data_IF_010852525125
#
_entry.id   IF_010852525125
#
_cell.length_a   1.000
_cell.length_b   1.000
_cell.length_c   1.000
_cell.angle_alpha   90.00
_cell.angle_beta   90.00
_cell.angle_gamma   90.00
#
_symmetry.space_group_name_H-M   'P 1'
#
loop_
_entity.id
_entity.type
_entity.pdbx_description
1 polymer ?
#
# COMPACT_ATOMS: atom_id res chain seq x y z
N UNK A 1 -12.46 0.22 -27.79
CA UNK A 1 -11.09 -0.10 -25.90
C UNK A 1 -11.15 -1.56 -26.06
N UNK A 2 -10.46 -1.62 -26.64
CA UNK A 2 -10.16 -3.62 -26.23
C UNK A 2 -10.31 -3.99 -24.76
N UNK A 3 -11.26 -4.78 -24.09
CA UNK A 3 -11.36 -5.13 -22.90
C UNK A 3 -10.38 -5.94 -22.47
N UNK A 4 -8.79 -5.41 -22.03
CA UNK A 4 -8.10 -6.50 -21.40
C UNK A 4 -8.47 -7.77 -20.70
N UNK A 5 -7.87 -8.87 -21.12
CA UNK A 5 -8.98 -9.78 -20.57
C UNK A 5 -7.77 -11.50 -20.05
N UNK A 6 -7.81 -11.67 -19.28
CA UNK A 6 -6.83 -12.83 -18.90
C UNK A 6 -6.82 -14.20 -19.81
N UNK A 7 -5.74 -14.38 -20.35
CA UNK A 7 -5.27 -15.02 -21.55
C UNK A 7 -5.61 -16.57 -21.00
N UNK A 8 -6.84 -16.92 -21.74
CA UNK A 8 -7.30 -18.29 -22.11
C UNK A 8 -7.16 -19.91 -21.18
N UNK A 9 -5.51 -19.70 -21.49
CA UNK A 9 -4.26 -20.51 -20.67
C UNK A 9 -4.35 -20.03 -19.12
N UNK A 10 -4.50 -19.23 -18.72
CA UNK A 10 -4.72 -18.67 -17.49
C UNK A 10 -5.57 -18.94 -16.44
N UNK A 11 -6.91 -18.49 -17.29
CA UNK A 11 -8.27 -18.68 -16.97
C UNK A 11 -8.41 -20.37 -16.89
N UNK A 12 -8.28 -21.12 -17.68
CA UNK A 12 -8.17 -22.56 -18.07
C UNK A 12 -7.72 -23.47 -16.48
N UNK A 13 -6.31 -22.75 -16.42
CA UNK A 13 -5.67 -23.01 -14.90
C UNK A 13 -6.26 -22.41 -13.53
N UNK A 14 -6.23 -21.39 -13.45
CA UNK A 14 -7.17 -21.00 -12.54
C UNK A 14 -8.41 -22.05 -12.22
N UNK A 15 -9.27 -22.11 -12.93
CA UNK A 15 -10.31 -22.93 -13.21
C UNK A 15 -10.06 -24.06 -12.78
N UNK A 16 -9.16 -24.99 -13.26
CA UNK A 16 -8.88 -26.08 -12.83
C UNK A 16 -8.16 -26.33 -11.23
N UNK A 17 -7.96 -25.21 -10.52
CA UNK A 17 -7.28 -25.20 -9.47
C UNK A 17 -8.51 -25.00 -8.44
N UNK A 18 -9.02 -24.21 -9.02
CA UNK A 18 -10.66 -23.74 -7.88
C UNK A 18 -11.80 -25.26 -8.38
N UNK A 19 -11.37 -26.12 -9.27
CA UNK A 19 -12.54 -27.53 -9.44
C UNK A 19 -13.32 -26.73 -9.82
N UNK A 20 -13.57 -25.88 -11.17
CA UNK A 20 -14.87 -25.47 -11.68
C UNK A 20 -14.90 -26.00 -12.67
N UNK A 21 -16.08 -26.01 -13.62
CA UNK A 21 -16.09 -26.57 -14.95
C UNK A 21 -15.44 -26.00 -15.87
N UNK A 22 -14.75 -26.86 -16.59
CA UNK A 22 -13.93 -25.98 -17.80
C UNK A 22 -14.84 -24.87 -18.83
N UNK A 23 -14.21 -23.56 -18.91
CA UNK A 23 -14.74 -22.45 -19.71
C UNK A 23 -13.52 -22.10 -19.49
N UNK A 24 -13.55 -20.84 -21.08
CA UNK A 24 -12.54 -20.25 -21.45
C UNK A 24 -12.62 -18.78 -20.74
N UNK A 25 -13.82 -18.82 -19.77
CA UNK A 25 -13.87 -17.19 -19.11
C UNK A 25 -14.66 -17.02 -17.60
N UNK A 26 -13.96 -16.38 -16.65
CA UNK A 26 -14.24 -16.11 -15.33
C UNK A 26 -15.82 -16.12 -15.27
N UNK A 27 -16.45 -17.24 -14.16
CA UNK A 27 -17.97 -16.92 -13.58
C UNK A 27 -17.96 -15.07 -13.22
N UNK A 28 -17.76 -14.19 -13.09
CA UNK A 28 -17.41 -13.11 -12.72
C UNK A 28 -16.43 -12.35 -13.11
N UNK A 29 -16.87 -10.78 -13.09
CA UNK A 29 -15.54 -9.68 -13.81
C UNK A 29 -14.42 -9.76 -12.39
N UNK A 30 -13.51 -9.88 -13.75
CA UNK A 30 -12.15 -10.53 -13.35
C UNK A 30 -11.84 -9.62 -11.76
N UNK A 31 -12.07 -8.36 -11.62
CA UNK A 31 -12.01 -7.72 -10.30
C UNK A 31 -12.61 -8.56 -9.29
N UNK A 32 -13.69 -8.78 -9.36
CA UNK A 32 -14.87 -9.13 -8.50
C UNK A 32 -14.38 -10.63 -7.91
N UNK A 33 -14.09 -11.62 -8.83
CA UNK A 33 -13.56 -12.72 -9.22
C UNK A 33 -11.82 -12.84 -7.92
N UNK A 34 -11.45 -11.77 -8.63
CA UNK A 34 -9.79 -11.79 -7.58
C UNK A 34 -10.06 -10.95 -6.51
N UNK A 35 -11.26 -10.23 -6.02
CA UNK A 35 -11.78 -10.20 -4.58
C UNK A 35 -12.32 -11.71 -3.98
N UNK A 36 -13.10 -12.20 -4.58
CA UNK A 36 -13.96 -13.08 -3.87
C UNK A 36 -12.38 -14.60 -3.68
N UNK A 37 -11.50 -14.95 -4.53
CA UNK A 37 -10.71 -16.09 -4.33
C UNK A 37 -9.46 -15.63 -4.10
N UNK A 38 -8.75 -14.37 -3.74
CA UNK A 38 -7.37 -13.79 -3.39
C UNK A 38 -6.61 -14.68 -2.53
N UNK A 39 -7.53 -15.00 -1.08
CA UNK A 39 -6.63 -15.72 0.20
C UNK A 39 -6.72 -17.47 -0.14
N UNK A 40 -7.33 -17.54 -1.68
CA UNK A 40 -7.20 -19.54 -2.08
C UNK A 40 -6.60 -19.39 -3.10
N UNK A 41 -5.90 -18.79 -3.86
CA UNK A 41 -5.42 -19.04 -4.98
C UNK A 41 -4.08 -18.82 -4.54
N UNK A 42 -2.63 -19.52 -5.28
CA UNK A 42 -1.43 -19.01 -5.30
C UNK A 42 -1.26 -17.97 -5.92
N UNK A 43 0.13 -17.71 -5.25
CA UNK A 43 0.57 -16.26 -5.99
C UNK A 43 0.72 -16.54 -7.73
N UNK A 44 1.02 -17.80 -7.98
CA UNK A 44 1.47 -17.80 -9.63
C UNK A 44 0.32 -17.69 -10.23
N UNK A 45 -0.82 -17.73 -9.67
CA UNK A 45 -2.07 -17.83 -10.43
C UNK A 45 -2.97 -16.39 -10.14
N UNK A 46 -2.28 -15.85 -9.38
CA UNK A 46 -2.55 -14.49 -8.54
C UNK A 46 -1.99 -13.54 -9.82
N UNK A 47 -0.19 -13.47 -10.20
CA UNK A 47 0.14 -12.51 -11.07
C UNK A 47 -0.64 -12.79 -12.70
N UNK A 48 -1.12 -13.55 -13.09
CA UNK A 48 -1.57 -12.57 -14.55
C UNK A 48 -2.84 -11.21 -14.34
N UNK A 49 -3.72 -11.15 -12.69
CA UNK A 49 -4.68 -9.85 -12.47
C UNK A 49 -3.41 -8.73 -12.45
N UNK A 50 -2.46 -8.84 -12.10
CA UNK A 50 -1.33 -7.69 -11.95
C UNK A 50 -1.56 -6.90 -13.57
N UNK A 51 -1.86 -8.06 -14.55
CA UNK A 51 -1.82 -6.99 -15.94
C UNK A 51 -2.75 -6.41 -16.29
N UNK A 52 -4.06 -6.41 -15.68
CA UNK A 52 -5.50 -6.51 -15.79
C UNK A 52 -5.63 -5.08 -14.92
N UNK A 53 -5.35 -5.47 -13.86
CA UNK A 53 -5.83 -4.55 -12.51
C UNK A 53 -4.62 -3.88 -11.64
N UNK A 54 -5.23 -2.42 -12.19
CA UNK A 54 -3.69 -1.79 -11.69
C UNK A 54 -3.70 -2.03 -10.13
N UNK A 55 -2.82 -1.39 -9.16
CA UNK A 55 -2.36 -1.53 -8.17
C UNK A 55 -3.40 -0.49 -7.17
N UNK A 56 -3.61 0.55 -7.78
CA UNK A 56 -4.77 1.36 -7.09
C UNK A 56 -6.40 0.87 -7.59
N UNK A 57 -6.53 -0.29 -8.26
CA UNK A 57 -7.81 -0.52 -8.23
C UNK A 57 -7.55 -1.71 -7.06
N UNK A 58 -6.27 -2.81 -7.25
CA UNK A 58 -6.60 -3.13 -5.92
C UNK A 58 -6.00 -2.80 -4.70
N UNK A 59 -5.79 -1.51 -4.81
CA UNK A 59 -5.80 -1.19 -3.31
C UNK A 59 -7.43 -1.01 -2.40
N UNK A 60 -8.64 -1.18 -3.46
CA UNK A 60 -9.86 -1.15 -2.90
C UNK A 60 -10.04 -2.09 -2.30
N UNK A 61 -9.52 -3.50 -2.31
CA UNK A 61 -9.76 -4.91 -1.87
C UNK A 61 -8.90 -5.24 -0.28
N UNK A 62 -9.89 -5.09 0.35
CA UNK A 62 -9.30 -4.53 1.66
C UNK A 62 -8.10 -5.36 2.44
N UNK A 63 -8.57 -6.95 2.12
CA UNK A 63 -7.09 -8.26 1.91
C UNK A 63 -5.91 -7.00 1.83
N UNK A 64 -5.74 -6.77 0.15
CA UNK A 64 -4.72 -6.46 -0.49
C UNK A 64 -4.29 -5.40 0.29
N UNK A 65 -5.31 -3.88 0.75
CA UNK A 65 -4.49 -3.11 1.65
C UNK A 65 -4.10 -3.41 3.20
N UNK A 66 -4.77 -4.48 3.40
CA UNK A 66 -4.28 -4.71 5.05
C UNK A 66 -2.92 -5.23 4.73
N UNK A 67 -2.27 -6.15 3.39
CA UNK A 67 -1.27 -6.50 3.54
C UNK A 67 -0.08 -5.38 3.29
N UNK A 68 -0.52 -4.25 2.21
CA UNK A 68 0.24 -3.30 2.69
C UNK A 68 0.60 -2.74 3.54
N UNK A 69 -0.42 -2.15 4.38
CA UNK A 69 -0.32 -1.95 5.68
C UNK A 69 0.61 -2.58 6.67
N UNK A 70 0.50 -4.07 6.62
CA UNK A 70 1.26 -4.74 7.08
C UNK A 70 2.80 -4.69 6.38
N UNK A 71 3.09 -4.55 5.33
CA UNK A 71 4.27 -4.65 4.84
C UNK A 71 5.06 -3.05 5.41
N UNK A 72 4.36 -2.28 5.26
CA UNK A 72 4.41 -1.00 5.66
C UNK A 72 4.71 -0.92 7.18
N UNK A 73 4.39 -1.52 8.05
CA UNK A 73 4.86 -2.14 9.70
C UNK A 73 5.45 -2.20 10.08
N UNK A 74 6.52 -3.17 8.99
CA UNK A 74 7.39 -3.93 9.49
C UNK A 74 8.60 -2.90 10.14
N UNK A 75 9.63 -3.89 10.96
CA UNK A 75 10.43 -2.98 11.44
C UNK A 75 12.02 -3.91 11.67
N UNK A 76 12.51 -3.03 10.75
CA UNK A 76 12.72 -1.92 10.28
C UNK A 76 11.69 -1.44 8.88
N UNK A 77 11.47 -0.22 9.28
CA UNK A 77 10.88 0.01 7.90
C UNK A 77 11.38 -0.15 6.57
N UNK A 78 10.30 -0.49 5.68
CA UNK A 78 10.88 -1.31 4.05
C UNK A 78 11.96 0.22 3.66
N UNK A 79 12.66 -0.47 2.64
CA UNK A 79 13.68 0.56 2.27
C UNK A 79 13.11 2.19 1.23
N UNK A 80 12.03 1.26 0.49
CA UNK A 80 11.37 2.00 -0.64
C UNK A 80 10.19 2.86 0.18
N UNK A 81 10.10 2.59 1.37
CA UNK A 81 9.63 3.69 2.45
C UNK A 81 9.94 4.69 3.11
N UNK A 82 11.37 4.73 2.74
CA UNK A 82 12.38 5.75 3.54
C UNK A 82 12.45 6.99 3.15
N UNK A 83 12.48 8.39 3.29
CA UNK A 83 12.68 9.52 2.34
C UNK A 83 14.20 9.47 1.34
N UNK A 84 15.35 8.45 1.72
CA UNK A 84 16.21 8.42 1.15
C UNK A 84 16.44 7.21 0.10
N UNK A 85 15.47 6.42 -0.07
CA UNK A 85 15.32 6.06 -1.51
C UNK A 85 14.08 6.49 -2.05
N UNK A 86 12.69 6.65 -1.43
CA UNK A 86 11.56 7.75 -1.86
C UNK A 86 11.79 9.14 -2.88
N UNK A 87 12.52 10.02 -2.36
CA UNK A 87 13.29 10.99 -3.19
C UNK A 87 13.97 10.97 -4.17
N UNK A 88 14.22 9.64 -4.77
CA UNK A 88 14.75 9.43 -5.69
C UNK A 88 13.28 9.08 -7.16
N UNK A 89 12.47 8.51 -6.65
CA UNK A 89 11.37 8.27 -7.44
C UNK A 89 10.38 9.29 -7.45
N UNK A 90 10.21 9.87 -6.21
CA UNK A 90 9.08 10.94 -5.90
C UNK A 90 10.37 12.52 -5.70
N UNK A 91 11.07 12.77 -6.84
CA UNK A 91 11.70 13.98 -6.24
C UNK A 91 11.26 15.31 -6.53
N UNK A 92 9.95 15.37 -7.30
CA UNK A 92 9.21 16.86 -7.45
C UNK A 92 8.43 16.61 -5.97
N UNK A 93 8.08 15.60 -5.55
CA UNK A 93 7.33 15.73 -4.11
C UNK A 93 8.35 16.06 -2.80
N UNK A 94 9.35 15.36 -2.93
CA UNK A 94 10.23 15.79 -2.14
C UNK A 94 10.60 17.76 -2.11
N UNK A 95 11.05 17.70 -3.42
CA UNK A 95 11.00 19.27 -3.56
C UNK A 95 9.67 20.11 -3.03
N UNK A 96 8.16 19.90 -2.92
CA UNK A 96 7.33 20.70 -2.90
C UNK A 96 6.99 20.57 -1.29
N UNK A 97 7.52 19.65 -0.53
CA UNK A 97 7.47 19.75 0.67
C UNK A 97 8.81 20.67 1.78
N UNK A 98 9.96 20.94 0.45
CA UNK A 98 10.79 21.81 0.82
C UNK A 98 12.01 21.15 1.66
N UNK A 99 11.76 20.06 0.77
CA UNK A 99 12.99 19.11 0.56
C UNK A 99 14.12 19.43 -0.31
N UNK A 100 15.98 19.24 -0.07
CA UNK A 100 16.89 20.00 -1.10
C UNK A 100 16.64 19.04 -2.10
N UNK A 101 16.87 20.28 -2.90
CA UNK A 101 16.69 19.59 -4.60
C UNK A 101 18.27 19.09 -4.78
N UNK A 102 19.30 18.90 -3.92
CA UNK A 102 20.81 18.52 -4.21
C UNK A 102 20.36 16.74 -3.49
N UNK A 103 20.31 15.78 -4.07
CA UNK A 103 20.17 14.51 -3.83
C UNK A 103 21.59 14.25 -2.93
N UNK A 104 21.64 13.85 -1.81
CA UNK A 104 22.21 13.44 -0.83
C UNK A 104 23.08 12.15 -1.90
N UNK A 105 24.38 11.79 -0.96
CA UNK A 105 25.00 10.47 -1.56
C UNK A 105 23.54 9.20 -0.91
N UNK A 106 23.05 8.69 -2.36
CA UNK A 106 22.34 7.20 -2.07
C UNK A 106 23.09 6.59 -0.98
N UNK A 107 22.66 5.45 -0.82
CA UNK A 107 23.20 4.09 0.26
C UNK A 107 23.79 3.47 -0.79
N UNK A 108 23.53 3.22 -2.40
CA UNK A 108 23.78 2.49 -3.27
C UNK A 108 25.68 2.70 -4.13
N UNK A 109 25.58 4.23 -4.13
CA UNK A 109 26.37 4.87 -3.88
C UNK A 109 28.08 4.32 -3.26
N UNK A 110 27.84 4.35 -2.09
CA UNK A 110 28.35 4.25 -0.88
C UNK A 110 28.76 2.46 -0.92
N UNK A 111 27.86 1.84 -1.19
CA UNK A 111 27.95 0.17 -1.52
C UNK A 111 28.56 -0.13 -2.54
N UNK A 112 28.71 0.47 -3.38
CA UNK A 112 29.50 0.13 -4.81
C UNK A 112 30.73 0.28 -4.58
N UNK A 113 31.20 1.73 -3.82
CA UNK A 113 32.36 1.92 -3.43
C UNK A 113 32.78 1.00 -2.26
N UNK A 114 32.49 0.85 -1.65
CA UNK A 114 32.19 -0.32 -0.16
C UNK A 114 32.99 -1.39 -0.93
N UNK A 115 31.88 -2.03 -1.43
CA UNK A 115 31.81 -3.24 -2.61
C UNK A 115 33.61 -3.61 -2.77
N UNK A 116 33.97 -2.54 -3.41
CA UNK A 116 35.14 -2.34 -4.22
C UNK A 116 36.43 -2.57 -2.99
N UNK A 117 36.12 -2.00 -1.87
CA UNK A 117 37.11 -1.92 -1.11
C UNK A 117 37.34 -2.83 0.08
N UNK A 118 35.86 -3.36 0.07
CA UNK A 118 36.24 -4.48 1.32
C UNK A 118 35.94 -5.87 0.11
N UNK A 119 35.16 -6.26 -0.39
CA UNK A 119 34.97 -7.01 -1.51
C UNK A 119 35.45 -7.51 -2.79
N UNK A 120 36.10 -6.59 -3.72
CA UNK A 120 36.88 -6.81 -4.67
C UNK A 120 38.02 -6.86 -4.40
N UNK A 121 38.58 -7.96 -4.66
CA UNK A 121 40.11 -8.98 -4.62
C UNK A 121 40.29 -8.76 -2.90
N UNK A 122 40.23 -9.34 -2.20
CA UNK A 122 40.68 -9.50 -0.97
C UNK A 122 42.40 -9.57 -0.68
N UNK A 123 43.13 -8.80 0.15
CA UNK A 123 44.44 -8.68 0.08
C UNK A 123 45.10 -7.59 -0.99
N UNK A 124 44.31 -6.94 -1.47
CA UNK A 124 44.42 -5.78 -2.33
C UNK A 124 43.96 -4.55 -2.16
N UNK A 125 43.35 -4.13 -1.50
CA UNK A 125 42.73 -3.43 -0.54
C UNK A 125 43.21 -1.99 -0.95
N UNK A 126 45.06 -1.81 -0.51
CA UNK A 126 45.43 -0.72 -0.88
C UNK A 126 46.20 -0.34 -2.27
N UNK A 127 45.79 -0.73 -3.30
CA UNK A 127 45.91 -0.77 -4.60
C UNK A 127 45.38 -0.09 -5.15
N UNK A 128 46.26 1.11 -5.43
CA UNK A 128 45.77 2.44 -5.91
C UNK A 128 44.78 2.40 -6.93
N UNK A 129 44.76 1.43 -7.97
CA UNK A 129 43.61 0.72 -8.73
C UNK A 129 42.95 0.29 -8.48
N UNK A 130 42.28 -0.02 -7.81
CA UNK A 130 41.31 -0.79 -6.38
C UNK A 130 40.67 0.81 -6.20
N UNK A 131 41.01 1.51 -5.30
CA UNK A 131 40.78 2.86 -4.91
C UNK A 131 40.27 3.63 -6.31
N UNK A 132 40.96 3.99 -7.39
CA UNK A 132 40.29 4.03 -7.94
C UNK A 132 38.99 3.37 -9.17
N UNK A 133 39.15 2.45 -9.11
CA UNK A 133 37.69 1.65 -9.60
C UNK A 133 36.66 1.92 -8.07
N UNK A 134 36.69 2.06 -7.01
CA UNK A 134 35.91 2.19 -6.22
C UNK A 134 34.93 3.32 -6.99
N UNK A 135 35.92 4.40 -7.16
CA UNK A 135 35.11 6.03 -7.06
C UNK A 135 35.00 5.83 -8.15
N UNK A 136 35.20 5.22 -9.62
CA UNK A 136 35.31 5.65 -11.18
C UNK A 136 33.18 4.47 -10.60
N UNK A 137 33.14 3.44 -10.19
CA UNK A 137 32.02 2.78 -9.61
C UNK A 137 30.85 3.62 -8.89
N UNK A 138 31.50 4.54 -7.79
CA UNK A 138 30.37 5.11 -7.47
C UNK A 138 29.79 6.53 -8.41
N UNK A 139 30.91 7.33 -9.15
CA UNK A 139 30.58 7.64 -10.43
C UNK A 139 30.03 7.72 -11.47
N UNK A 140 29.76 6.42 -11.57
CA UNK A 140 28.67 5.48 -12.78
C UNK A 140 27.58 5.52 -11.81
N UNK A 141 27.09 5.46 -10.94
CA UNK A 141 26.02 5.07 -9.87
C UNK A 141 25.31 6.80 -9.73
N UNK A 142 26.22 7.47 -9.18
CA UNK A 142 25.77 8.83 -9.06
C UNK A 142 25.23 8.85 -10.71
N UNK A 143 25.72 9.03 -11.61
CA UNK A 143 25.00 8.95 -13.09
C UNK A 143 24.06 8.46 -13.36
N UNK A 144 24.04 6.96 -12.85
CA UNK A 144 22.83 6.15 -13.29
C UNK A 144 21.62 6.56 -12.33
N UNK A 145 22.09 7.00 -11.20
CA UNK A 145 20.62 7.98 -10.15
C UNK A 145 20.20 9.03 -10.88
N UNK A 146 21.17 9.70 -11.28
CA UNK A 146 20.90 11.30 -11.83
C UNK A 146 19.69 11.10 -13.14
N UNK A 147 20.01 9.70 -13.60
CA UNK A 147 19.30 9.51 -14.89
C UNK A 147 17.75 8.84 -14.74
N UNK A 148 17.84 8.13 -13.35
CA UNK A 148 16.71 7.99 -13.22
C UNK A 148 15.59 8.89 -12.17
N UNK A 149 16.57 9.87 -11.09
CA UNK A 149 15.50 10.94 -11.06
C UNK A 149 15.10 12.35 -12.36
N UNK A 150 16.03 12.33 -13.29
CA UNK A 150 15.17 12.78 -14.54
C UNK A 150 13.89 12.34 -15.01
N UNK A 151 13.89 10.65 -14.89
CA UNK A 151 13.15 9.73 -15.41
C UNK A 151 11.96 9.90 -14.46
N UNK A 152 11.99 10.11 -13.33
CA UNK A 152 11.65 9.98 -12.45
C UNK A 152 10.63 11.84 -11.94
N UNK A 153 11.00 12.17 -12.20
CA UNK A 153 10.46 14.06 -12.50
C UNK A 153 9.67 14.37 -13.77
N UNK A 154 9.96 13.29 -14.77
CA UNK A 154 9.31 12.95 -16.37
C UNK A 154 8.00 12.22 -15.90
N UNK A 155 8.08 11.43 -15.19
CA UNK A 155 6.88 10.47 -14.76
C UNK A 155 5.58 11.20 -13.91
N UNK A 156 6.59 11.58 -12.81
CA UNK A 156 5.36 12.94 -11.89
C UNK A 156 4.85 13.51 -12.27
N UNK A 157 5.65 14.27 -13.55
CA UNK A 157 4.61 15.24 -14.20
C UNK A 157 3.84 15.10 -15.29
N UNK A 158 3.77 13.87 -15.46
CA UNK A 158 2.76 13.15 -16.17
C UNK A 158 1.44 12.88 -15.72
N UNK A 159 1.76 12.26 -14.27
CA UNK A 159 0.91 11.58 -13.18
C UNK A 159 0.15 13.02 -12.87
N UNK A 160 1.06 14.25 -12.65
CA UNK A 160 0.34 15.71 -11.82
C UNK A 160 -0.69 15.95 -13.21
N UNK A 161 -0.35 16.15 -14.51
CA UNK A 161 -0.97 16.64 -15.52
C UNK A 161 -2.04 15.77 -15.89
N UNK A 162 -2.22 14.17 -15.71
CA UNK A 162 -3.22 13.36 -16.29
C UNK A 162 -4.27 13.76 -14.82
N UNK A 163 -4.24 14.12 -13.63
CA UNK A 163 -4.85 14.22 -12.52
C UNK A 163 -5.72 15.42 -12.78
N UNK A 164 -5.12 16.49 -13.29
CA UNK A 164 -6.13 17.63 -13.76
C UNK A 164 -7.55 18.16 -14.79
N UNK A 165 -7.81 16.94 -15.33
CA UNK A 165 -8.71 16.89 -16.62
C UNK A 165 -10.14 16.14 -16.24
N UNK A 166 -10.46 16.33 -14.84
CA UNK A 166 -11.83 15.69 -14.10
C UNK A 166 -12.33 16.64 -12.76
N UNK A 167 -11.58 18.52 -12.82
CA UNK A 167 -12.32 19.11 -11.59
C UNK A 167 -13.10 20.87 -12.68
N UNK A 168 -13.65 20.61 -13.47
CA UNK A 168 -14.31 21.43 -14.00
C UNK A 168 -15.47 21.82 -13.81
N UNK A 169 -15.82 21.73 -12.27
CA UNK A 169 -17.71 22.69 -12.25
C UNK A 169 -17.76 22.52 -10.27
N UNK A 170 -16.37 23.52 -10.00
CA UNK A 170 -17.60 24.28 -8.60
C UNK A 170 -17.61 25.69 -8.64
N UNK A 171 -18.13 26.50 -9.44
CA UNK A 171 -18.51 27.79 -9.09
C UNK A 171 -18.91 28.33 -7.87
N UNK A 172 -18.16 29.03 -7.64
CA UNK A 172 -18.83 30.06 -6.19
C UNK A 172 -18.28 29.50 -4.35
N UNK A 173 -17.94 30.98 -4.07
CA UNK A 173 -17.55 31.56 -3.27
C UNK A 173 -16.06 31.14 -2.45
N UNK A 174 -15.25 31.92 -2.90
CA UNK A 174 -14.45 32.87 -1.81
C UNK A 174 -14.14 32.26 -0.53
N UNK A 175 -13.11 31.56 -0.49
CA UNK A 175 -11.89 31.42 0.57
C UNK A 175 -10.50 32.27 0.19
N UNK A 176 -10.02 33.11 0.79
CA UNK A 176 -8.55 33.77 0.30
C UNK A 176 -7.23 32.86 0.45
N UNK A 177 -6.97 32.10 -0.23
CA UNK A 177 -5.74 31.81 -0.51
C UNK A 177 -4.96 32.90 -0.87
N UNK A 178 -4.39 33.04 0.00
CA UNK A 178 -2.97 34.06 0.27
C UNK A 178 -1.74 33.29 -0.64
N UNK A 179 -1.38 33.98 -2.02
CA UNK A 179 0.01 33.42 -2.62
C UNK A 179 0.53 33.11 -1.39
N UNK A 180 1.20 32.33 -0.72
CA UNK A 180 2.63 31.91 -0.01
C UNK A 180 3.69 32.09 -1.13
N UNK A 181 4.57 33.40 -0.49
CA UNK A 181 5.67 34.00 -1.30
C UNK A 181 6.65 32.86 -1.17
N UNK A 182 7.22 32.42 -2.74
CA UNK A 182 8.21 32.16 -3.43
C UNK A 182 9.52 32.48 -2.45
N UNK A 183 9.67 31.41 -1.02
CA UNK A 183 10.87 31.80 -0.58
C UNK A 183 12.10 30.87 -0.81
N UNK A 184 12.96 32.04 -0.87
CA UNK A 184 14.40 31.68 -1.17
C UNK A 184 14.56 30.02 -0.31
N UNK A 185 15.11 29.07 -1.32
CA UNK A 185 15.49 28.11 -0.98
C UNK A 185 16.90 27.91 -0.06
N UNK A 186 16.91 29.09 1.07
CA UNK A 186 18.48 29.56 1.40
C UNK A 186 17.73 29.20 2.88
N UNK A 187 18.58 27.85 3.87
CA UNK A 187 18.73 27.74 5.46
C UNK A 187 17.22 27.04 5.60
N UNK A 188 16.91 26.00 5.21
CA UNK A 188 15.90 25.14 5.77
C UNK A 188 16.98 24.67 7.31
N UNK A 189 16.95 24.79 8.36
CA UNK A 189 17.77 24.30 9.68
C UNK A 189 17.41 22.85 9.59
N UNK A 190 18.60 22.20 10.43
CA UNK A 190 18.47 20.42 10.46
C UNK A 190 16.94 19.98 11.05
N UNK A 191 16.50 20.61 11.69
CA UNK A 191 14.85 20.45 12.62
C UNK A 191 14.17 20.59 11.43
N UNK A 192 14.05 21.67 10.31
CA UNK A 192 13.19 21.53 9.35
C UNK A 192 13.22 20.70 8.52
N UNK A 193 14.23 20.13 8.05
CA UNK A 193 14.67 19.14 7.11
C UNK A 193 14.41 17.68 7.56
N UNK A 194 14.28 17.54 9.18
CA UNK A 194 13.72 15.92 9.79
C UNK A 194 12.54 16.11 9.41
N UNK A 195 11.52 16.82 10.01
CA UNK A 195 10.01 17.55 9.56
C UNK A 195 9.76 16.97 8.25
N UNK A 196 10.35 17.45 7.46
CA UNK A 196 10.39 17.72 6.21
C UNK A 196 10.36 15.86 5.93
N UNK A 197 11.29 15.32 5.91
CA UNK A 197 11.42 13.89 5.94
C UNK A 197 10.51 12.61 6.53
N UNK A 198 9.48 13.25 7.77
CA UNK A 198 8.62 12.94 8.25
C UNK A 198 7.50 12.79 7.45
N UNK A 199 7.41 14.19 6.97
CA UNK A 199 5.93 14.18 6.17
C UNK A 199 6.19 13.95 4.82
N UNK A 200 7.44 13.64 4.40
CA UNK A 200 7.28 12.90 3.37
C UNK A 200 7.06 11.24 3.38
N UNK A 201 7.57 10.42 4.21
CA UNK A 201 7.86 9.17 4.73
C UNK A 201 6.24 8.87 4.62
N UNK A 202 4.91 9.98 5.12
CA UNK A 202 4.18 9.87 5.29
C UNK A 202 3.65 10.26 3.90
N UNK A 203 3.93 10.57 3.49
CA UNK A 203 3.58 10.88 1.78
C UNK A 203 3.49 9.51 0.87
N UNK A 204 4.87 9.08 1.56
CA UNK A 204 5.05 8.07 0.56
C UNK A 204 4.24 6.56 1.36
N UNK A 205 3.81 6.45 2.45
CA UNK A 205 3.35 5.62 2.77
C UNK A 205 1.69 5.65 2.24
N UNK A 206 1.20 6.99 2.19
CA UNK A 206 -0.54 7.27 1.83
C UNK A 206 -0.78 7.07 0.18
N UNK A 207 0.39 7.12 -0.80
CA UNK A 207 1.30 6.87 -1.91
C UNK A 207 1.37 5.25 -2.44
N UNK A 208 1.59 4.47 -1.47
CA UNK A 208 2.05 3.01 -1.18
C UNK A 208 0.89 2.27 -0.98
N UNK A 209 0.14 2.64 -0.05
CA UNK A 209 -1.30 1.51 0.37
C UNK A 209 -1.91 1.80 -0.46
N UNK A 210 -2.49 2.90 -1.06
CA UNK A 210 -3.46 3.95 -1.76
C UNK A 210 -3.06 2.83 -3.34
N UNK A 211 -2.29 2.24 -3.72
CA UNK A 211 -1.67 1.95 -5.40
C UNK A 211 -1.07 2.71 -6.38
N UNK A 212 -0.83 4.13 -5.62
CA UNK A 212 -0.42 5.40 -6.28
C UNK A 212 1.38 5.58 -6.38
N UNK A 213 2.40 4.65 -5.87
CA UNK A 213 3.35 4.12 -6.07
C UNK A 213 3.76 4.00 -7.37
N UNK A 214 5.32 3.72 -7.60
CA UNK A 214 5.45 3.49 -8.69
C UNK A 214 6.65 2.28 -8.75
N UNK A 215 6.18 1.31 -6.94
CA UNK A 215 7.04 0.13 -6.96
C UNK A 215 6.12 -1.59 -7.60
N UNK A 216 7.00 -1.72 -7.78
CA UNK A 216 6.24 -3.44 -8.23
C UNK A 216 5.49 -3.92 -6.56
N UNK A 217 4.22 -3.59 -6.68
CA UNK A 217 3.63 -4.16 -6.08
C UNK A 217 3.14 -5.77 -5.59
N UNK A 218 3.22 -6.68 -7.05
CA UNK A 218 2.53 -7.91 -7.08
C UNK A 218 3.45 -8.46 -5.78
N UNK A 219 4.40 -8.75 -5.08
CA UNK A 219 4.63 -9.13 -4.36
C UNK A 219 4.09 -9.15 -3.08
N UNK A 220 3.64 -8.15 -2.74
CA UNK A 220 3.14 -7.61 -1.52
C UNK A 220 1.48 -7.95 -1.39
N UNK A 221 0.95 -7.54 -2.55
CA UNK A 221 -0.08 -7.75 -2.62
C UNK A 221 -0.99 -9.20 -2.91
N UNK A 222 0.03 -10.45 -3.54
CA UNK A 222 -0.17 -11.15 -3.72
C UNK A 222 0.77 -12.63 -3.09
N UNK A 223 1.45 -12.01 -1.75
CA UNK A 223 2.43 -13.09 -1.20
C UNK A 223 1.30 -13.12 -0.03
N UNK A 224 1.21 -13.82 0.64
CA UNK A 224 0.70 -14.40 2.27
C UNK A 224 1.47 -14.16 3.07
N UNK A 225 1.39 -12.67 4.24
CA UNK A 225 2.16 -12.57 5.30
C UNK A 225 2.53 -13.57 6.04
N UNK A 226 3.33 -13.71 6.94
CA UNK A 226 4.01 -15.04 7.91
C UNK A 226 3.14 -15.01 8.27
N UNK A 227 2.67 -14.12 9.09
CA UNK A 227 1.61 -14.11 10.40
C UNK A 227 0.12 -14.73 9.66
N UNK A 228 -0.17 -15.08 8.36
CA UNK A 228 -1.41 -15.18 7.64
C UNK A 228 -2.43 -13.41 7.30
N UNK A 229 -3.18 -14.02 6.93
CA UNK A 229 -4.01 -12.47 6.75
C UNK A 229 -5.20 -12.63 7.60
N UNK A 230 -4.52 -11.74 8.52
CA UNK A 230 -5.66 -10.73 9.58
C UNK A 230 -7.05 -10.92 9.66
N UNK A 231 -7.59 -10.23 8.31
CA UNK A 231 -8.67 -10.19 7.75
C UNK A 231 -9.93 -11.87 7.68
N UNK A 232 -8.73 -12.24 7.01
CA UNK A 232 -9.28 -13.87 6.82
C UNK A 232 -9.22 -14.17 7.90
N UNK A 233 -8.37 -14.69 8.97
CA UNK A 233 -8.49 -14.85 10.20
C UNK A 233 -9.86 -14.61 10.68
N UNK A 234 -9.88 -13.37 11.18
CA UNK A 234 -11.61 -12.85 11.57
C UNK A 234 -12.41 -13.20 10.68
N UNK A 235 -12.41 -12.98 9.66
CA UNK A 235 -14.09 -13.33 9.03
C UNK A 235 -13.87 -14.88 9.32
N UNK A 236 -12.96 -15.63 9.30
CA UNK A 236 -13.37 -17.55 9.70
C UNK A 236 -13.55 -18.06 11.31
N UNK A 237 -13.01 -16.59 11.84
CA UNK A 237 -13.55 -16.94 13.41
C UNK A 237 -14.72 -16.26 13.21
N UNK A 238 -15.13 -14.74 12.89
CA UNK A 238 -16.84 -14.86 13.19
C UNK A 238 -17.95 -15.77 12.38
N UNK A 239 -17.60 -16.34 11.27
CA UNK A 239 -18.44 -17.45 10.51
C UNK A 239 -18.32 -18.91 11.59
N UNK A 240 -17.32 -18.94 12.17
CA UNK A 240 -17.85 -20.33 13.02
C UNK A 240 -18.77 -20.23 14.17
N UNK A 241 -18.57 -18.79 14.82
CA UNK A 241 -19.48 -18.43 15.89
C UNK A 241 -21.11 -18.25 15.43
N UNK A 242 -21.19 -18.22 13.73
CA UNK A 242 -22.46 -17.88 13.36
C UNK A 242 -23.11 -19.70 12.64
N UNK A 243 -21.94 -20.41 12.87
CA UNK A 243 -22.35 -21.84 12.62
C UNK A 243 -22.85 -22.95 14.10
N UNK A 244 -22.30 -22.09 15.03
CA UNK A 244 -22.66 -22.90 16.24
C UNK A 244 -24.22 -22.70 16.52
N UNK A 245 -25.30 -23.03 16.41
CA UNK A 245 -26.58 -23.48 16.70
C UNK A 245 -26.45 -23.33 18.24
N UNK A 246 -27.28 -22.11 18.59
CA UNK A 246 -27.32 -22.16 20.11
C UNK A 246 -27.85 -23.52 20.83
N UNK A 247 -27.10 -24.27 21.70
CA UNK A 247 -27.46 -25.39 22.54
C UNK A 247 -28.55 -25.72 22.99
N UNK A 248 -29.31 -25.92 22.74
CA UNK A 248 -30.63 -26.19 23.19
C UNK A 248 -30.44 -26.31 24.51
N UNK A 249 -30.98 -24.78 25.32
CA UNK A 249 -30.61 -24.96 26.78
C UNK A 249 -32.21 -25.57 27.16
N UNK A 250 -31.87 -26.98 28.05
CA UNK A 250 -32.41 -28.06 28.25
C UNK A 250 -34.37 -27.45 29.19
N UNK A 251 -34.07 -26.36 29.33
CA UNK A 251 -35.47 -25.91 30.22
C UNK A 251 -36.92 -26.20 29.55
N UNK A 252 -37.30 -26.63 29.14
CA UNK A 252 -38.66 -26.88 28.41
C UNK A 252 -39.49 -28.00 29.16
N UNK A 253 -39.67 -27.64 30.39
CA UNK A 253 -41.08 -27.97 31.02
C UNK A 253 -41.48 -27.79 32.36
N UNK A 254 -42.21 -27.18 32.75
CA UNK A 254 -43.45 -27.48 33.78
C UNK A 254 -43.87 -25.92 33.62
N UNK A 255 -45.40 -25.72 33.09
CA UNK A 255 -46.41 -26.33 33.01
C UNK A 255 -47.84 -25.18 32.96
N UNK A 256 -48.19 -25.87 31.79
CA UNK A 256 -49.62 -25.12 31.65
C UNK A 256 -50.90 -24.53 32.50
N UNK A 257 -50.96 -23.35 33.35
CA UNK A 257 -51.89 -23.15 34.02
C UNK A 257 -52.32 -22.07 33.96
N UNK A 258 -53.29 -22.02 33.08
CA UNK A 258 -54.54 -20.99 32.87
C UNK A 258 -55.17 -20.21 34.35
N UNK A 259 -55.35 -18.82 34.65
CA UNK A 259 -55.93 -18.00 35.40
C UNK A 259 -55.52 -16.71 35.43
N UNK A 260 -56.01 -15.50 34.67
CA UNK A 260 -57.09 -14.79 34.98
C UNK A 260 -56.68 -13.18 35.77
N UNK A 261 -56.89 -11.96 34.84
CA UNK A 261 -57.05 -10.79 35.43
C UNK A 261 -55.44 -10.29 36.23
N UNK A 262 -55.64 -8.98 35.61
CA UNK A 262 -54.90 -7.59 36.61
C UNK A 262 -54.18 -7.20 35.69
N UNK A 263 -54.06 -5.85 35.42
CA UNK A 263 -53.35 -4.58 35.07
C UNK A 263 -52.15 -5.14 35.91
N UNK A 264 -50.81 -4.35 35.46
CA UNK A 264 -50.34 -3.26 35.52
C UNK A 264 -48.67 -3.01 34.65
N UNK A 265 -49.07 -1.59 34.23
CA UNK A 265 -47.38 -1.15 33.41
C UNK A 265 -46.49 -1.00 34.10
N UNK A 266 -45.05 -1.87 33.37
CA UNK A 266 -43.67 -1.23 33.61
C UNK A 266 -42.97 -1.39 32.29
N UNK A 267 -42.99 0.06 31.69
CA UNK A 267 -42.04 0.13 30.70
C UNK A 267 -40.84 0.42 31.19
N UNK A 268 -40.35 -0.43 31.31
CA UNK A 268 -38.36 0.43 31.31
C UNK A 268 -37.62 0.91 30.25
N UNK A 269 -37.98 2.29 30.72
CA UNK A 269 -37.29 3.48 30.07
C UNK A 269 -35.97 3.72 29.92
N UNK A 270 -35.14 3.36 30.08
CA UNK A 270 -33.93 3.33 30.04
C UNK A 270 -33.82 5.16 29.68
N UNK A 271 -33.53 6.06 30.71
CA UNK A 271 -33.67 7.51 30.59
C UNK A 271 -31.86 7.56 29.47
N UNK A 272 -31.73 9.11 29.06
CA UNK A 272 -30.57 9.39 29.19
C UNK A 272 -30.25 10.55 30.30
N UNK A 273 -28.94 10.05 30.93
CA UNK A 273 -28.31 10.72 32.05
C UNK A 273 -28.01 12.35 31.46
N UNK A 274 -28.75 13.20 32.33
CA UNK A 274 -28.11 14.27 32.32
C UNK A 274 -26.91 15.12 32.77
N UNK A 275 -25.60 15.48 32.31
CA UNK A 275 -24.68 16.31 32.24
C UNK A 275 -25.06 17.35 32.89
N UNK A 276 -24.17 17.65 34.34
CA UNK A 276 -24.05 18.94 35.02
C UNK A 276 -23.40 19.76 34.42
N UNK A 277 -23.12 21.27 34.09
CA UNK A 277 -22.28 21.69 33.53
C UNK A 277 -21.18 22.64 34.72
#
# INVERSE_FOLDING_TARGET
MSLVTLAEEDVARIRSYLSLAPSTILPSSTFAFLEAHLHILPTSLLLPFSSIISPRQRSTIPIIKSRRLLHASNNPLPNTLRADSGRLRWPLLWERLGGSSLPPSSQGVEEEEDWVTEGFMPGKEGRQHVKKLGGFLRGLEEEREQEGVREARRVERRLDDVGEEFDEESDDEEASIAPRPAGNPSRATELDQEDVKKEFERKLLELFVDGLDTINYDEIDFSEPSGGDQIVTRDQEERYFDEEEPCPSSDGQIGARALEDGEDSEVRQNGPGAYDY
#
